data_IF_128630077534
#
_entry.id   IF_128630077534
#
_cell.length_a   1.000
_cell.length_b   1.000
_cell.length_c   1.000
_cell.angle_alpha   90.00
_cell.angle_beta   90.00
_cell.angle_gamma   90.00
#
_symmetry.space_group_name_H-M   'P 1'
#
loop_
_entity.id
_entity.type
_entity.pdbx_description
1 polymer ?
#
# COMPACT_ATOMS: atom_id res chain seq x y z
N UNK A 1 7.58 -18.23 -2.11
CA UNK A 1 8.81 -17.96 -1.08
C UNK A 1 10.01 -17.75 -2.06
N UNK A 2 9.81 -16.35 -1.74
CA UNK A 2 10.91 -15.65 -2.48
C UNK A 2 12.60 -15.71 -1.92
N UNK A 3 13.17 -16.60 -2.47
CA UNK A 3 14.61 -17.19 -2.06
C UNK A 3 15.75 -16.04 -2.57
N UNK A 4 16.37 -15.78 -1.57
CA UNK A 4 17.30 -14.31 -1.82
C UNK A 4 18.49 -15.11 -2.64
N UNK A 5 19.01 -14.70 -3.66
CA UNK A 5 19.58 -14.56 -4.48
C UNK A 5 20.56 -14.72 -3.92
N UNK A 6 21.09 -14.66 -3.06
CA UNK A 6 22.82 -14.87 -2.56
C UNK A 6 22.62 -16.34 -1.74
N UNK A 7 20.96 -16.60 -1.27
CA UNK A 7 20.97 -18.24 -0.27
C UNK A 7 21.96 -19.11 -1.04
N UNK A 8 22.68 -20.29 -0.15
CA UNK A 8 23.32 -21.30 -1.07
C UNK A 8 22.82 -22.37 -1.35
N UNK A 9 21.38 -22.74 -0.07
CA UNK A 9 20.89 -23.75 -0.43
C UNK A 9 18.98 -23.42 -0.72
N UNK A 10 18.77 -23.49 -1.32
CA UNK A 10 16.94 -23.75 -1.98
C UNK A 10 16.46 -25.14 -0.76
N UNK A 11 14.98 -24.91 -0.48
CA UNK A 11 14.18 -26.09 0.27
C UNK A 11 15.16 -27.97 -0.15
N UNK A 12 14.80 -28.03 -1.60
CA UNK A 12 15.45 -29.02 -2.49
C UNK A 12 17.09 -29.27 -2.23
N UNK A 13 17.57 -28.31 -2.00
CA UNK A 13 19.35 -28.15 -2.08
C UNK A 13 19.39 -28.84 -0.43
N UNK A 14 18.33 -28.29 0.35
CA UNK A 14 18.23 -29.23 2.01
C UNK A 14 18.24 -30.13 2.31
N UNK A 15 17.19 -30.84 0.81
CA UNK A 15 16.97 -32.15 1.14
C UNK A 15 17.72 -32.86 0.62
N UNK A 16 18.41 -32.23 -0.49
CA UNK A 16 19.71 -33.41 -1.32
C UNK A 16 20.73 -33.23 0.13
N UNK A 17 21.26 -32.19 0.86
CA UNK A 17 21.76 -32.30 1.82
C UNK A 17 21.88 -33.46 3.09
N UNK A 18 20.29 -33.38 3.27
CA UNK A 18 19.98 -34.28 4.27
C UNK A 18 20.08 -35.92 4.20
N UNK A 19 19.90 -36.47 2.68
CA UNK A 19 20.10 -37.52 1.81
C UNK A 19 21.88 -37.69 1.85
N UNK A 20 22.61 -36.97 1.55
CA UNK A 20 24.10 -36.83 1.46
C UNK A 20 24.51 -37.13 2.88
N UNK A 21 23.90 -36.09 3.69
CA UNK A 21 24.57 -36.67 5.62
C UNK A 21 24.53 -37.66 6.09
N UNK A 22 23.28 -38.97 5.59
CA UNK A 22 23.08 -40.34 5.55
C UNK A 22 23.99 -40.84 5.12
N UNK A 23 24.82 -40.46 3.77
CA UNK A 23 24.99 -41.48 3.06
C UNK A 23 26.73 -41.40 3.57
N UNK A 24 27.12 -39.79 3.31
CA UNK A 24 28.38 -39.68 3.43
C UNK A 24 29.46 -38.99 4.70
N UNK A 25 28.14 -38.85 5.89
CA UNK A 25 28.26 -38.25 6.97
C UNK A 25 28.34 -36.64 6.74
N UNK A 26 28.49 -35.86 7.40
CA UNK A 26 27.42 -34.61 8.10
C UNK A 26 28.47 -33.75 7.40
N UNK A 27 29.81 -33.85 7.43
CA UNK A 27 31.19 -33.12 7.45
C UNK A 27 31.39 -32.61 5.87
N UNK A 28 31.78 -33.93 5.07
CA UNK A 28 31.86 -34.25 3.98
C UNK A 28 30.50 -33.28 2.98
N UNK A 29 29.21 -34.13 3.50
CA UNK A 29 28.12 -33.07 2.81
C UNK A 29 27.69 -31.47 3.10
N UNK A 30 28.62 -31.06 3.94
CA UNK A 30 28.74 -29.86 4.35
C UNK A 30 29.38 -29.12 3.13
N UNK A 31 30.72 -29.36 3.34
CA UNK A 31 31.61 -28.86 2.48
C UNK A 31 30.77 -29.06 1.04
N UNK A 32 30.68 -30.15 0.40
CA UNK A 32 29.59 -30.56 -0.91
C UNK A 32 28.96 -29.17 -0.99
N UNK A 33 28.14 -28.96 -0.03
CA UNK A 33 27.20 -27.62 0.19
C UNK A 33 27.51 -26.13 0.07
N UNK A 34 28.73 -26.31 0.21
CA UNK A 34 29.59 -24.74 0.45
C UNK A 34 28.84 -24.08 1.41
N UNK A 35 28.44 -24.81 3.04
CA UNK A 35 28.03 -24.07 4.09
C UNK A 35 28.48 -24.87 4.99
N UNK A 36 28.77 -24.30 6.47
CA UNK A 36 29.31 -24.63 7.86
C UNK A 36 28.38 -25.93 8.40
N UNK A 37 29.38 -26.67 9.38
CA UNK A 37 28.78 -28.11 9.53
C UNK A 37 27.78 -27.89 10.64
N UNK A 38 27.90 -26.66 11.27
CA UNK A 38 26.89 -25.98 12.10
C UNK A 38 25.47 -25.55 11.60
N UNK A 39 25.21 -24.83 10.54
CA UNK A 39 24.64 -25.22 9.32
C UNK A 39 23.19 -26.21 8.95
N UNK A 40 24.63 -27.37 8.72
CA UNK A 40 24.33 -28.31 7.72
C UNK A 40 23.25 -29.38 9.19
N UNK A 41 24.37 -29.26 10.28
CA UNK A 41 23.37 -29.87 11.59
C UNK A 41 22.28 -29.18 12.72
N UNK A 42 22.04 -28.00 11.54
CA UNK A 42 20.70 -27.13 12.36
C UNK A 42 19.41 -27.49 11.15
N UNK A 43 19.70 -28.01 9.76
CA UNK A 43 18.82 -28.38 8.38
C UNK A 43 18.36 -29.99 9.08
N UNK A 44 19.68 -30.76 9.31
CA UNK A 44 19.45 -32.22 9.94
C UNK A 44 18.33 -32.31 11.00
N UNK A 45 18.81 -31.16 11.84
CA UNK A 45 17.76 -31.55 13.44
C UNK A 45 16.35 -31.07 13.12
N UNK A 46 15.93 -30.00 12.21
CA UNK A 46 14.71 -29.73 11.42
C UNK A 46 14.32 -30.46 10.86
N UNK A 47 14.82 -31.96 9.73
CA UNK A 47 14.24 -33.10 8.80
C UNK A 47 14.05 -33.75 10.18
N UNK A 48 14.59 -34.34 11.06
CA UNK A 48 14.44 -34.81 12.07
C UNK A 48 13.04 -34.72 12.95
N UNK A 49 12.83 -33.51 13.22
CA UNK A 49 11.80 -32.94 13.87
C UNK A 49 10.31 -32.83 13.44
N UNK A 50 10.56 -32.57 11.45
CA UNK A 50 9.62 -31.65 11.16
C UNK A 50 9.37 -32.47 9.60
N UNK A 51 10.16 -33.55 9.35
CA UNK A 51 10.30 -34.19 7.80
C UNK A 51 10.75 -33.06 6.62
N UNK A 52 10.33 -33.08 5.69
CA UNK A 52 10.39 -32.20 4.73
C UNK A 52 9.73 -30.88 4.63
N UNK A 53 8.72 -30.75 5.68
CA UNK A 53 8.23 -29.38 6.13
C UNK A 53 9.26 -28.49 6.73
N UNK A 54 10.10 -29.25 7.52
CA UNK A 54 11.08 -28.34 8.45
C UNK A 54 12.16 -27.75 7.66
N UNK A 55 12.21 -28.35 6.09
CA UNK A 55 13.38 -27.52 5.45
C UNK A 55 13.13 -26.30 4.89
N UNK A 56 11.82 -25.92 4.79
CA UNK A 56 11.56 -24.51 4.30
C UNK A 56 11.72 -23.56 5.22
N UNK A 57 11.83 -22.48 4.84
CA UNK A 57 12.41 -20.95 5.46
C UNK A 57 11.45 -20.54 6.33
N UNK A 58 11.74 -20.33 7.52
CA UNK A 58 11.11 -19.86 9.00
C UNK A 58 10.93 -18.80 8.91
N UNK A 59 9.60 -18.11 8.83
CA UNK A 59 9.27 -16.24 9.02
C UNK A 59 10.38 -15.65 10.17
N UNK A 60 11.92 -14.66 9.81
CA UNK A 60 12.67 -14.21 10.61
C UNK A 60 11.88 -13.27 11.32
N UNK A 61 10.58 -13.00 10.97
CA UNK A 61 9.53 -12.06 12.19
C UNK A 61 9.86 -12.55 13.45
N UNK A 62 9.67 -11.36 14.21
CA UNK A 62 9.87 -12.00 15.67
C UNK A 62 8.85 -12.61 16.22
N UNK A 63 8.67 -13.31 16.93
CA UNK A 63 7.74 -14.14 17.38
C UNK A 63 6.65 -13.22 18.38
N UNK A 64 7.28 -12.21 19.39
CA UNK A 64 6.79 -10.78 19.52
C UNK A 64 6.78 -9.77 19.24
N UNK A 65 5.80 -9.21 18.83
CA UNK A 65 5.81 -7.46 18.35
C UNK A 65 5.31 -7.06 19.96
N UNK A 66 6.10 -6.24 20.52
CA UNK A 66 5.34 -5.29 21.83
C UNK A 66 3.88 -5.04 21.14
N UNK A 67 2.81 -4.62 21.57
CA UNK A 67 1.39 -4.35 21.06
C UNK A 67 1.63 -3.00 21.38
N UNK A 68 1.67 -1.94 20.05
CA UNK A 68 1.63 -0.73 20.67
C UNK A 68 0.68 0.11 21.44
N UNK A 69 -0.37 -0.18 21.58
CA UNK A 69 -1.90 0.03 22.06
C UNK A 69 -2.12 -1.15 22.73
N UNK A 70 -2.69 -0.87 23.99
CA UNK A 70 -3.27 -1.16 24.66
C UNK A 70 -4.57 -1.71 24.23
N UNK A 71 -5.58 -2.77 24.64
CA UNK A 71 -6.80 -2.85 24.34
C UNK A 71 -7.55 -1.86 25.07
N UNK A 72 -7.75 -1.09 26.14
CA UNK A 72 -8.22 -0.12 26.33
C UNK A 72 -8.33 1.54 24.84
N UNK A 73 -6.89 1.57 24.66
CA UNK A 73 -6.42 2.89 23.79
C UNK A 73 -6.90 2.45 22.35
N UNK A 74 -7.32 1.16 22.47
CA UNK A 74 -7.88 -0.05 21.35
C UNK A 74 -8.96 0.82 20.82
N UNK A 75 -10.02 0.81 21.80
CA UNK A 75 -11.54 0.66 22.00
C UNK A 75 -11.94 2.59 22.05
N UNK A 76 -10.92 3.38 22.38
CA UNK A 76 -11.13 4.71 22.56
C UNK A 76 -10.65 5.20 20.77
N UNK A 77 -9.93 4.68 20.22
CA UNK A 77 -9.02 4.95 18.91
C UNK A 77 -10.33 4.69 17.83
N UNK A 78 -11.37 3.48 18.02
CA UNK A 78 -11.89 3.46 17.55
C UNK A 78 -13.54 4.35 17.38
N UNK A 79 -13.62 4.86 18.68
CA UNK A 79 -14.86 5.58 19.39
C UNK A 79 -14.52 6.92 18.40
N UNK A 80 -13.22 7.31 19.15
CA UNK A 80 -12.89 8.79 18.16
C UNK A 80 -12.79 8.86 16.81
N UNK A 81 -12.63 7.19 15.83
CA UNK A 81 -13.13 7.52 14.57
C UNK A 81 -14.35 7.69 13.91
N UNK A 82 -15.27 7.01 15.07
CA UNK A 82 -16.55 7.29 14.22
C UNK A 82 -16.74 8.76 14.74
N UNK A 83 -16.45 9.38 15.82
CA UNK A 83 -16.70 10.72 16.23
C UNK A 83 -16.04 11.41 14.93
N UNK A 84 -15.39 10.82 14.01
CA UNK A 84 -14.83 11.51 12.93
C UNK A 84 -13.62 12.24 12.92
N UNK A 85 -13.14 11.98 14.24
CA UNK A 85 -11.33 12.46 14.14
C UNK A 85 -10.58 12.11 13.68
N UNK A 86 -9.39 13.29 13.49
CA UNK A 86 -8.71 12.57 12.33
C UNK A 86 -7.37 11.75 12.82
N UNK A 87 -6.53 10.69 12.50
CA UNK A 87 -5.18 10.25 12.99
C UNK A 87 -4.74 11.17 13.74
N UNK A 88 -4.17 12.09 13.78
CA UNK A 88 -3.44 12.93 14.66
C UNK A 88 -4.20 12.98 15.84
N UNK A 89 -5.45 13.59 16.19
CA UNK A 89 -6.22 14.18 16.94
C UNK A 89 -5.94 12.73 17.47
N UNK A 90 -6.57 11.66 17.17
CA UNK A 90 -6.79 10.51 18.33
C UNK A 90 -5.58 9.88 18.60
N UNK A 91 -4.21 10.52 17.67
CA UNK A 91 -2.63 10.12 18.60
C UNK A 91 -2.26 10.90 19.64
N UNK A 92 -2.70 12.03 19.40
CA UNK A 92 -2.43 13.48 20.62
C UNK A 92 -3.77 13.02 21.79
N UNK A 93 -4.92 12.44 21.22
CA UNK A 93 -5.75 11.98 22.97
C UNK A 93 -5.09 10.60 23.42
N UNK A 94 -4.74 9.85 22.87
CA UNK A 94 -4.04 8.31 23.23
C UNK A 94 -2.40 8.87 23.95
N UNK A 95 -2.37 9.47 23.47
CA UNK A 95 -0.73 9.93 23.79
C UNK A 95 0.11 8.95 23.35
N UNK A 96 0.16 8.28 22.16
CA UNK A 96 0.69 7.55 21.41
C UNK A 96 1.19 8.00 19.70
N UNK A 97 2.16 7.22 19.33
CA UNK A 97 3.14 7.83 18.24
C UNK A 97 1.71 7.99 17.00
N UNK A 98 1.46 8.44 16.45
CA UNK A 98 0.42 8.88 15.10
C UNK A 98 0.94 7.44 14.01
N UNK A 99 1.96 7.20 13.69
CA UNK A 99 2.67 5.67 12.73
C UNK A 99 2.00 4.80 13.44
N UNK A 100 2.42 4.83 14.50
CA UNK A 100 1.31 3.29 15.67
C UNK A 100 -0.14 3.54 15.69
N UNK A 101 -0.49 4.51 15.68
CA UNK A 101 -2.18 4.74 16.16
C UNK A 101 -2.49 4.43 14.03
N UNK A 102 -2.33 4.91 12.98
CA UNK A 102 -2.06 4.81 11.80
C UNK A 102 -2.48 3.55 11.23
N UNK A 103 -0.88 3.11 11.58
CA UNK A 103 -1.33 1.18 11.74
C UNK A 103 -2.21 0.40 11.68
N UNK A 104 -2.46 0.58 13.22
CA UNK A 104 -3.47 -0.17 13.86
C UNK A 104 -4.74 0.41 13.32
N UNK A 105 -5.34 1.44 13.18
CA UNK A 105 -6.29 1.90 12.47
C UNK A 105 -6.54 1.52 11.06
N UNK A 106 -5.55 1.45 10.38
CA UNK A 106 -5.82 0.82 8.73
C UNK A 106 -6.10 -0.63 9.10
N UNK A 107 -4.96 -1.90 9.90
CA UNK A 107 -5.43 -2.99 10.24
C UNK A 107 -6.83 -3.40 10.70
N UNK A 108 -7.68 -2.37 10.88
CA UNK A 108 -8.91 -2.26 11.17
C UNK A 108 -9.74 -1.61 9.81
N UNK A 109 -9.06 -1.21 8.59
CA UNK A 109 -9.92 -0.92 7.86
C UNK A 109 -10.45 0.66 8.11
N UNK A 110 -9.89 1.29 9.26
CA UNK A 110 -10.50 2.94 9.50
C UNK A 110 -9.30 3.85 9.47
N UNK A 111 -8.68 3.65 8.44
CA UNK A 111 -7.23 4.77 7.62
C UNK A 111 -7.84 5.89 7.00
N UNK A 112 -9.28 5.85 6.45
CA UNK A 112 -9.53 6.86 5.92
C UNK A 112 -11.28 7.08 6.77
N UNK A 113 -11.28 8.39 6.54
CA UNK A 113 -13.04 9.06 6.92
C UNK A 113 -13.68 8.52 5.79
N UNK A 114 -15.08 7.68 6.12
CA UNK A 114 -16.00 7.92 5.09
C UNK A 114 -16.36 9.41 4.89
N UNK A 115 -16.92 9.18 3.40
CA UNK A 115 -17.82 10.81 2.90
C UNK A 115 -18.98 10.53 4.01
N UNK A 116 -19.41 12.19 4.52
CA UNK A 116 -20.26 12.44 5.26
C UNK A 116 -21.69 12.08 4.75
N UNK A 117 -21.77 12.51 3.47
CA UNK A 117 -22.88 12.13 2.84
C UNK A 117 -22.84 10.83 1.41
N UNK A 118 -23.27 9.88 1.58
CA UNK A 118 -23.05 9.36 0.27
C UNK A 118 -22.98 9.88 -0.92
N UNK A 119 -22.59 10.07 -2.19
CA UNK A 119 -23.02 10.76 -3.11
C UNK A 119 -24.61 10.29 -3.78
N UNK A 120 -25.22 11.24 -4.05
CA UNK A 120 -26.64 10.75 -4.62
C UNK A 120 -26.46 9.75 -5.60
N UNK A 121 -27.39 9.28 -5.62
CA UNK A 121 -27.75 7.75 -6.59
C UNK A 121 -27.09 8.68 -8.28
N UNK A 122 -26.59 8.61 -9.45
CA UNK A 122 -26.57 9.27 -10.62
C UNK A 122 -27.57 8.70 -11.70
N UNK A 123 -28.36 9.74 -11.32
CA UNK A 123 -29.77 9.63 -12.77
C UNK A 123 -28.74 9.68 -13.56
N UNK A 124 -28.90 8.88 -14.75
CA UNK A 124 -28.81 8.95 -16.36
C UNK A 124 -29.90 9.24 -17.44
N UNK A 125 -29.79 10.02 -18.24
CA UNK A 125 -30.84 10.64 -19.08
C UNK A 125 -30.73 10.69 -20.58
N UNK A 126 -31.63 10.39 -21.52
CA UNK A 126 -31.11 10.86 -22.90
C UNK A 126 -32.38 11.53 -23.65
N UNK A 127 -32.87 12.95 -24.25
CA UNK A 127 -33.92 13.17 -24.80
C UNK A 127 -33.68 12.11 -26.21
N UNK A 128 -34.70 12.13 -26.96
CA UNK A 128 -35.25 10.98 -27.80
C UNK A 128 -34.40 11.33 -29.18
N UNK A 129 -35.07 13.06 -29.49
CA UNK A 129 -33.45 13.63 -30.54
C UNK A 129 -32.88 14.97 -30.27
N UNK A 130 -31.86 15.03 -31.36
CA UNK A 130 -31.54 15.85 -31.13
C UNK A 130 -32.35 17.21 -31.35
N UNK A 131 -31.68 18.18 -30.16
CA UNK A 131 -32.45 19.28 -30.25
C UNK A 131 -33.51 19.43 -29.14
N UNK A 132 -33.49 18.42 -28.66
CA UNK A 132 -34.76 18.15 -27.53
C UNK A 132 -34.38 19.07 -26.21
N UNK A 133 -32.78 18.58 -26.09
CA UNK A 133 -32.04 19.52 -24.61
C UNK A 133 -31.07 19.81 -25.20
N UNK A 134 -30.45 21.03 -24.41
CA UNK A 134 -28.93 21.43 -25.01
C UNK A 134 -28.16 21.70 -23.11
N UNK A 135 -27.30 21.22 -23.27
CA UNK A 135 -26.82 21.64 -21.93
C UNK A 135 -25.55 22.89 -22.12
N UNK A 136 -25.86 23.74 -21.36
CA UNK A 136 -24.94 25.03 -21.30
C UNK A 136 -24.53 25.07 -20.31
N UNK A 137 -22.95 25.14 -20.78
CA UNK A 137 -21.92 25.05 -19.72
C UNK A 137 -20.98 26.56 -19.94
N UNK A 138 -20.31 27.26 -18.37
CA UNK A 138 -19.49 27.99 -18.80
C UNK A 138 -18.25 27.87 -18.23
N UNK A 139 -17.42 27.38 -18.57
CA UNK A 139 -15.65 27.11 -18.29
C UNK A 139 -15.05 28.91 -17.86
N UNK A 140 -14.73 28.85 -16.81
CA UNK A 140 -14.21 30.16 -16.75
C UNK A 140 -12.87 29.59 -16.65
N UNK A 141 -11.89 30.57 -17.46
CA UNK A 141 -10.54 29.66 -17.66
C UNK A 141 -9.71 31.23 -16.69
N UNK A 142 -8.19 30.57 -16.54
CA UNK A 142 -7.36 32.18 -16.54
C UNK A 142 -6.62 32.27 -17.76
N UNK A 143 -6.62 33.75 -18.32
CA UNK A 143 -6.36 33.86 -19.64
C UNK A 143 -5.26 33.62 -19.62
N UNK A 144 -4.03 33.29 -20.52
CA UNK A 144 -2.34 32.83 -21.01
C UNK A 144 -2.44 34.42 -22.15
N UNK A 145 -1.80 34.82 -20.99
CA UNK A 145 -1.01 36.81 -21.78
C UNK A 145 0.37 36.02 -21.98
N UNK A 146 0.97 35.01 -21.53
CA UNK A 146 2.28 34.63 -22.45
C UNK A 146 2.93 33.11 -22.24
N UNK A 147 3.31 32.15 -22.50
CA UNK A 147 3.95 31.21 -22.38
C UNK A 147 4.63 31.35 -20.36
N UNK A 148 4.68 30.37 -19.39
CA UNK A 148 4.95 29.82 -18.62
C UNK A 148 6.00 28.92 -18.01
N UNK A 149 6.24 29.05 -17.31
CA UNK A 149 7.82 28.29 -16.98
C UNK A 149 8.33 27.26 -17.36
N UNK A 150 7.35 26.69 -17.81
CA UNK A 150 8.07 25.23 -18.82
C UNK A 150 8.88 26.03 -20.02
N UNK A 151 8.64 27.02 -20.64
CA UNK A 151 8.83 27.54 -22.12
C UNK A 151 10.12 28.56 -21.44
N UNK A 152 9.78 29.31 -20.81
CA UNK A 152 10.64 30.21 -19.96
C UNK A 152 12.10 29.80 -19.29
N UNK A 153 11.88 28.43 -18.47
CA UNK A 153 12.82 27.94 -17.63
C UNK A 153 12.61 28.27 -16.39
N UNK A 154 12.24 29.84 -15.90
CA UNK A 154 11.93 30.21 -14.74
C UNK A 154 11.06 30.23 -13.85
N UNK A 155 11.01 29.12 -12.88
CA UNK A 155 9.75 28.49 -12.08
C UNK A 155 9.19 30.09 -10.96
N UNK A 156 9.74 31.10 -11.21
CA UNK A 156 9.19 31.91 -10.60
C UNK A 156 8.69 33.29 -11.37
N UNK A 157 8.28 32.85 -12.65
CA UNK A 157 7.55 33.38 -13.93
C UNK A 157 6.13 33.55 -13.34
N UNK A 158 5.62 34.77 -12.40
CA UNK A 158 4.42 34.68 -12.34
C UNK A 158 3.90 36.39 -13.46
N UNK A 159 2.38 36.04 -13.39
CA UNK A 159 1.65 37.12 -14.20
C UNK A 159 0.61 37.77 -13.22
N UNK A 160 0.96 38.78 -13.26
CA UNK A 160 0.00 39.80 -12.51
C UNK A 160 -1.39 40.90 -13.43
N UNK A 161 -2.69 39.91 -12.90
CA UNK A 161 -3.75 40.93 -13.52
C UNK A 161 -4.02 40.55 -14.86
N UNK A 162 -3.53 39.09 -15.33
CA UNK A 162 -4.04 38.30 -16.21
C UNK A 162 -5.59 38.57 -16.88
N UNK A 163 -6.25 38.40 -15.52
CA UNK A 163 -8.12 38.10 -15.84
C UNK A 163 -8.58 36.56 -15.93
N UNK A 164 -9.33 36.78 -16.43
CA UNK A 164 -10.14 35.61 -16.61
C UNK A 164 -10.69 35.28 -18.20
N UNK A 165 -10.99 34.17 -18.85
CA UNK A 165 -11.95 34.15 -20.10
C UNK A 165 -13.03 33.08 -19.54
N UNK A 166 -13.95 33.36 -20.12
CA UNK A 166 -14.95 32.20 -20.27
C UNK A 166 -15.04 31.81 -21.79
N UNK A 167 -15.22 30.29 -21.87
CA UNK A 167 -15.84 29.48 -22.88
C UNK A 167 -17.26 29.06 -22.78
N UNK A 168 -18.29 29.39 -23.42
CA UNK A 168 -19.38 28.90 -23.20
C UNK A 168 -19.47 27.96 -24.31
N UNK A 169 -20.20 27.04 -23.73
CA UNK A 169 -20.62 25.43 -24.11
C UNK A 169 -21.54 25.26 -24.28
N UNK A 170 -22.19 24.93 -25.57
CA UNK A 170 -23.68 24.13 -25.47
C UNK A 170 -23.22 22.51 -26.37
N UNK A 171 -24.14 21.87 -25.35
CA UNK A 171 -24.08 20.45 -26.15
C UNK A 171 -25.27 19.74 -25.87
N UNK A 172 -25.57 19.51 -26.95
CA UNK A 172 -26.87 18.15 -27.35
C UNK A 172 -27.06 17.31 -26.50
N UNK A 173 -27.68 16.96 -26.00
CA UNK A 173 -27.68 15.77 -24.82
C UNK A 173 -27.25 14.42 -25.67
N UNK A 174 -28.50 14.41 -27.00
CA UNK A 174 -28.37 13.39 -27.65
C UNK A 174 -27.40 12.69 -28.35
N UNK A 175 -27.03 14.19 -29.24
CA UNK A 175 -25.86 13.63 -30.75
C UNK A 175 -24.88 14.23 -29.90
N UNK A 176 -24.30 14.95 -28.84
CA UNK A 176 -23.26 15.45 -28.26
C UNK A 176 -22.10 16.56 -29.01
N UNK A 177 -22.69 16.81 -30.00
CA UNK A 177 -21.90 18.14 -30.75
C UNK A 177 -22.41 19.24 -30.06
#
# INVERSE_FOLDING_TARGET
MNIHKNARLTPQGRKILVSRIRRNGLESAAIDAGISSRTARKWLARYRLEGDMGLFDRSGRPHRVRKALTNEQCQIALSLRRERRTIRAVADHLKAPVSTVRRWLASQGMNRLPRLDPPPPVQRYEHAAPGDLLHLDIKKLGRIVRPGHRVTGNPRDNVDGAGWECVHVAIDDHSRV
#
